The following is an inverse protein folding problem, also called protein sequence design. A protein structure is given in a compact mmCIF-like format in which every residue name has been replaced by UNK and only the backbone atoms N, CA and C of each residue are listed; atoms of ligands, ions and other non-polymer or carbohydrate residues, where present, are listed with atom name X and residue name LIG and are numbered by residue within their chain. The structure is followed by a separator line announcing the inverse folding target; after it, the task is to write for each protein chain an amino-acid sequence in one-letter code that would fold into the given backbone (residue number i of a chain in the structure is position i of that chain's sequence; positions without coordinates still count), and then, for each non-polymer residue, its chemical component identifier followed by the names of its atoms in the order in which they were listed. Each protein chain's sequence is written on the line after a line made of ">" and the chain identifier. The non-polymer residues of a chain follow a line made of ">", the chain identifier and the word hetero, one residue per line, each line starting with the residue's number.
data_IF_315847872829
#
_entry.id   IF_315847872829
#
_cell.length_a   1.000
_cell.length_b   1.000
_cell.length_c   1.000
_cell.angle_alpha   90.00
_cell.angle_beta   90.00
_cell.angle_gamma   90.00
#
_symmetry.space_group_name_H-M   'P 1'
#
loop_
_entity.id
_entity.type
_entity.pdbx_description
1 polymer ?
#
# COMPACT_ATOMS: atom_id res chain seq x y z
N UNK A 1 -32.11 -4.86 -38.92
CA UNK A 1 -30.68 -3.76 -38.17
C UNK A 1 -29.65 -4.51 -37.32
N UNK A 2 -28.98 -5.67 -37.74
CA UNK A 2 -28.00 -6.05 -36.79
C UNK A 2 -26.74 -5.21 -36.55
N UNK A 3 -27.30 -4.84 -34.82
CA UNK A 3 -25.53 -4.41 -34.23
C UNK A 3 -24.52 -5.51 -33.72
N UNK A 4 -23.78 -5.34 -34.69
CA UNK A 4 -22.68 -6.08 -34.17
C UNK A 4 -21.94 -5.34 -33.14
N UNK A 5 -22.04 -5.99 -31.88
CA UNK A 5 -20.96 -5.49 -30.79
C UNK A 5 -19.67 -6.45 -31.34
N UNK A 6 -18.74 -5.55 -31.32
CA UNK A 6 -17.39 -5.94 -31.69
C UNK A 6 -16.97 -4.45 -30.55
N UNK A 7 -16.21 -4.77 -29.43
CA UNK A 7 -15.79 -4.08 -28.58
C UNK A 7 -15.26 -4.93 -27.34
N UNK A 8 -13.76 -5.09 -27.58
CA UNK A 8 -12.62 -5.91 -26.88
C UNK A 8 -12.91 -5.58 -25.31
N UNK A 9 -13.30 -6.61 -25.18
CA UNK A 9 -12.89 -7.22 -23.67
C UNK A 9 -11.61 -7.43 -23.91
N UNK A 10 -10.29 -6.59 -23.65
CA UNK A 10 -9.13 -7.19 -23.14
C UNK A 10 -9.26 -7.52 -22.07
N UNK A 11 -9.04 -8.69 -21.66
CA UNK A 11 -8.64 -9.29 -20.61
C UNK A 11 -7.11 -8.62 -20.00
N UNK A 12 -7.55 -7.22 -18.82
CA UNK A 12 -6.63 -7.23 -18.11
C UNK A 12 -5.99 -7.68 -17.52
N UNK A 13 -4.86 -8.86 -17.68
CA UNK A 13 -4.17 -9.42 -16.55
C UNK A 13 -3.87 -8.84 -15.22
N UNK A 14 -3.52 -7.36 -15.18
CA UNK A 14 -3.25 -6.18 -14.63
C UNK A 14 -4.06 -5.76 -13.65
N UNK A 15 -5.34 -6.01 -14.27
CA UNK A 15 -6.44 -5.30 -13.45
C UNK A 15 -6.99 -6.29 -12.56
N UNK A 16 -6.93 -7.57 -12.84
CA UNK A 16 -7.51 -9.05 -12.34
C UNK A 16 -5.80 -9.59 -11.02
N UNK A 17 -5.18 -9.15 -11.41
CA UNK A 17 -4.15 -9.26 -10.16
C UNK A 17 -4.26 -7.82 -9.22
N UNK A 18 -4.79 -6.91 -9.22
CA UNK A 18 -5.09 -6.08 -8.37
C UNK A 18 -6.63 -6.42 -7.71
N UNK A 19 -7.21 -7.21 -8.07
CA UNK A 19 -8.85 -6.89 -7.68
C UNK A 19 -8.40 -8.99 -6.97
N UNK A 20 -7.62 -9.03 -6.86
CA UNK A 20 -7.13 -10.62 -6.14
C UNK A 20 -6.41 -10.30 -5.26
N UNK A 21 -5.26 -9.09 -5.15
CA UNK A 21 -4.85 -9.09 -4.80
C UNK A 21 -5.75 -8.38 -2.98
N UNK A 22 -6.18 -7.51 -3.56
CA UNK A 22 -7.44 -6.94 -2.69
C UNK A 22 -8.26 -7.65 -1.86
N UNK A 23 -8.73 -8.59 -2.73
CA UNK A 23 -9.82 -9.64 -1.78
C UNK A 23 -9.04 -10.70 -0.67
N UNK A 24 -7.90 -11.19 -0.88
CA UNK A 24 -6.64 -11.35 -0.21
C UNK A 24 -7.01 -10.64 0.78
N UNK A 25 -6.46 -9.56 0.84
CA UNK A 25 -6.41 -8.46 2.25
C UNK A 25 -7.68 -8.50 2.93
N UNK A 26 -9.02 -8.86 2.45
CA UNK A 26 -10.65 -8.51 2.76
C UNK A 26 -10.87 -9.83 3.33
N UNK A 27 -10.53 -10.84 2.78
CA UNK A 27 -10.69 -12.28 3.62
C UNK A 27 -9.56 -12.70 4.68
N UNK A 28 -8.64 -11.80 4.87
CA UNK A 28 -8.11 -11.71 6.02
C UNK A 28 -8.14 -10.66 7.03
N UNK A 29 -8.87 -10.02 6.79
CA UNK A 29 -9.86 -9.22 7.68
C UNK A 29 -11.36 -9.68 8.20
N UNK A 30 -11.44 -10.37 7.37
CA UNK A 30 -13.62 -11.12 7.39
C UNK A 30 -13.07 -12.28 7.96
N UNK A 31 -11.69 -12.49 9.09
CA UNK A 31 -11.44 -13.81 9.38
C UNK A 31 -12.43 -13.40 10.53
N UNK A 32 -13.53 -14.34 11.33
CA UNK A 32 -13.90 -14.19 12.38
C UNK A 32 -13.19 -14.15 13.85
N UNK A 33 -12.12 -14.08 13.61
CA UNK A 33 -10.63 -13.68 14.76
C UNK A 33 -9.98 -12.45 14.89
N UNK A 34 -10.50 -11.65 13.82
CA UNK A 34 -9.68 -9.92 13.56
C UNK A 34 -10.08 -9.17 14.74
N UNK A 35 -8.89 -8.71 15.43
CA UNK A 35 -9.33 -8.09 16.57
C UNK A 35 -9.37 -6.28 16.19
N UNK A 36 -9.11 -6.18 14.68
CA UNK A 36 -9.79 -5.17 13.86
C UNK A 36 -11.09 -4.27 13.60
N UNK A 37 -11.32 -3.61 13.78
CA UNK A 37 -12.66 -2.91 13.28
C UNK A 37 -12.02 -2.77 12.05
N UNK A 38 -12.70 -2.95 10.53
CA UNK A 38 -12.30 -2.21 9.84
C UNK A 38 -13.70 -1.49 8.64
N UNK A 39 -13.76 -0.73 8.06
CA UNK A 39 -14.59 -0.03 7.01
C UNK A 39 -14.01 0.12 5.39
N UNK A 40 -14.95 -0.91 4.53
CA UNK A 40 -14.13 -0.60 3.30
C UNK A 40 -15.06 0.62 2.53
N UNK A 41 -14.37 1.70 2.22
CA UNK A 41 -14.82 3.12 1.87
C UNK A 41 -14.54 3.58 0.81
N UNK A 42 -14.42 2.32 -0.29
CA UNK A 42 -14.40 2.33 -2.00
C UNK A 42 -15.51 1.90 -2.37
N UNK A 43 -15.15 1.78 -4.08
CA UNK A 43 -16.32 1.37 -4.87
C UNK A 43 -14.98 0.25 -5.77
N UNK A 44 -15.52 -0.89 -5.53
CA UNK A 44 -14.85 -1.60 -6.39
C UNK A 44 -14.06 -1.17 -8.12
N UNK A 45 -14.13 0.30 -8.58
CA UNK A 45 -14.69 0.48 -9.79
C UNK A 45 -13.70 1.90 -9.86
N UNK A 46 -12.28 1.72 -10.32
CA UNK A 46 -11.75 2.65 -10.59
C UNK A 46 -11.48 3.69 -10.31
N UNK A 47 -11.64 3.99 -8.40
CA UNK A 47 -11.24 4.54 -7.73
C UNK A 47 -9.97 4.58 -7.20
N UNK A 48 -8.75 4.92 -7.92
CA UNK A 48 -7.75 5.18 -7.41
C UNK A 48 -7.36 6.38 -6.47
N UNK A 49 -5.73 6.71 -6.92
CA UNK A 49 -5.25 7.08 -5.42
C UNK A 49 -6.31 8.85 -5.28
N UNK A 50 -6.60 8.96 -6.16
CA UNK A 50 -7.82 10.46 -5.79
C UNK A 50 -8.64 10.09 -4.82
N UNK A 51 -9.25 9.17 -4.79
CA UNK A 51 -10.42 8.29 -3.96
C UNK A 51 -9.79 8.53 -2.41
N UNK A 52 -8.82 8.25 -1.94
CA UNK A 52 -7.65 8.24 -0.95
C UNK A 52 -7.24 9.69 -0.28
N UNK A 53 -7.33 10.84 -1.04
CA UNK A 53 -7.08 11.79 -0.83
C UNK A 53 -8.39 12.87 -0.54
N UNK A 54 -9.68 12.86 -1.01
CA UNK A 54 -10.60 12.92 -0.63
C UNK A 54 -10.98 12.69 0.30
N UNK A 55 -11.40 11.27 0.99
CA UNK A 55 -11.64 10.10 1.97
C UNK A 55 -11.07 10.82 3.09
N UNK A 56 -9.91 11.61 3.00
CA UNK A 56 -8.70 12.10 4.35
C UNK A 56 -9.45 13.44 4.38
N UNK A 57 -9.78 14.14 3.32
CA UNK A 57 -10.16 15.62 3.79
C UNK A 57 -12.00 15.56 4.23
N UNK A 58 -12.31 14.37 4.03
CA UNK A 58 -13.94 14.19 4.78
C UNK A 58 -13.66 13.99 5.86
N UNK A 59 -12.91 13.14 6.24
CA UNK A 59 -12.35 12.32 7.63
C UNK A 59 -11.03 12.64 8.40
N UNK A 60 -10.76 13.99 8.33
CA UNK A 60 -9.27 14.29 8.90
C UNK A 60 -9.76 14.50 10.63
N UNK A 61 -10.56 14.07 11.12
CA UNK A 61 -10.55 14.26 12.70
C UNK A 61 -10.38 12.61 12.94
N UNK A 62 -10.63 11.52 12.27
CA UNK A 62 -10.39 10.33 12.16
C UNK A 62 -9.44 9.28 11.79
N UNK A 63 -8.75 9.72 10.34
CA UNK A 63 -7.43 9.41 10.02
C UNK A 63 -6.53 9.75 10.08
N UNK A 64 -5.57 8.88 10.84
CA UNK A 64 -4.22 9.44 11.48
C UNK A 64 -3.23 9.15 10.22
N UNK A 65 -3.13 8.05 9.76
CA UNK A 65 -2.00 7.31 9.35
C UNK A 65 -2.74 6.72 7.91
N UNK A 66 -1.95 6.78 6.76
CA UNK A 66 -2.36 6.34 5.33
C UNK A 66 -1.33 5.43 5.13
N UNK A 67 -1.93 4.45 4.94
CA UNK A 67 -0.66 2.79 4.23
C UNK A 67 -1.06 2.93 2.89
N UNK A 68 0.13 2.84 2.17
CA UNK A 68 -0.15 2.42 0.30
C UNK A 68 0.67 1.62 0.38
N UNK A 69 0.03 0.67 -0.84
CA UNK A 69 0.82 0.25 -1.74
C UNK A 69 1.00 0.90 -3.54
N UNK A 70 1.81 1.19 -3.62
CA UNK A 70 1.98 2.09 -5.01
C UNK A 70 3.27 1.16 -5.65
N UNK A 71 2.66 1.17 -7.26
CA UNK A 71 3.83 0.51 -7.92
C UNK A 71 5.43 1.04 -8.11
N UNK A 72 5.13 2.31 -7.71
CA UNK A 72 6.60 3.41 -7.80
C UNK A 72 7.12 3.29 -9.24
N UNK A 73 7.03 4.53 -9.65
CA UNK A 73 7.45 5.33 -11.14
C UNK A 73 7.77 4.10 -12.44
N UNK A 74 7.46 3.73 -13.12
CA UNK A 74 7.40 2.89 -13.87
C UNK A 74 6.82 3.83 -15.04
N UNK A 75 6.92 4.75 -15.03
CA UNK A 75 7.12 5.52 -17.04
C UNK A 75 6.54 6.63 -16.91
N UNK A 76 5.43 7.08 -15.86
CA UNK A 76 5.40 8.84 -16.03
C UNK A 76 4.24 9.10 -14.36
N UNK A 77 4.76 10.50 -14.27
CA UNK A 77 4.11 10.68 -13.15
C UNK A 77 3.82 10.27 -11.88
N UNK A 78 5.19 10.46 -10.90
CA UNK A 78 5.05 10.51 -9.55
C UNK A 78 4.30 9.40 -8.83
N UNK A 79 3.47 8.41 -9.21
CA UNK A 79 2.80 7.46 -8.12
C UNK A 79 1.50 7.92 -7.11
N UNK A 80 1.40 6.90 -7.10
CA UNK A 80 0.22 6.81 -5.86
C UNK A 80 0.48 8.22 -4.77
N UNK A 81 1.53 7.97 -3.56
CA UNK A 81 1.71 8.60 -2.88
C UNK A 81 2.40 9.81 -2.97
N UNK A 82 2.78 9.96 -4.16
CA UNK A 82 3.18 11.65 -4.69
C UNK A 82 1.97 12.51 -5.11
N UNK A 83 1.13 11.52 -4.90
CA UNK A 83 -0.24 12.08 -5.50
C UNK A 83 -1.03 12.30 -4.77
N UNK A 84 -1.07 11.54 -3.26
CA UNK A 84 -1.94 11.99 -2.18
C UNK A 84 -1.31 13.18 -1.56
N UNK A 85 0.10 13.02 -1.18
CA UNK A 85 1.20 14.24 -0.83
C UNK A 85 0.77 15.79 -1.25
N UNK A 86 0.59 15.61 -2.59
CA UNK A 86 0.49 16.76 -3.24
C UNK A 86 -1.22 17.54 -2.80
N UNK A 87 -1.93 16.57 -2.91
CA UNK A 87 -3.41 16.64 -3.04
C UNK A 87 -4.01 17.55 -1.38
N UNK A 88 -3.02 16.27 -0.22
CA UNK A 88 -3.11 16.58 1.17
C UNK A 88 -1.53 17.38 1.54
N UNK A 89 -1.68 18.36 2.23
CA UNK A 89 -0.56 18.84 3.11
C UNK A 89 -0.78 18.00 4.59
N UNK A 90 0.14 16.79 4.04
CA UNK A 90 -0.12 15.71 5.41
C UNK A 90 0.44 16.20 6.38
N UNK A 91 1.20 17.44 6.58
CA UNK A 91 1.63 17.86 7.93
C UNK A 91 0.81 18.97 8.47
N UNK A 92 -0.30 19.92 7.84
CA UNK A 92 -1.41 20.31 8.48
C UNK A 92 -2.78 19.96 8.41
N UNK A 93 -3.04 18.53 7.64
CA UNK A 93 -3.88 17.98 7.98
C UNK A 93 -3.63 16.83 9.27
N UNK A 94 -2.32 16.75 9.91
CA UNK A 94 -1.73 15.92 10.82
C UNK A 94 -1.79 14.54 10.37
N UNK A 95 -1.79 14.12 9.16
CA UNK A 95 -1.82 13.00 8.57
C UNK A 95 -0.46 12.34 8.40
N UNK A 96 0.27 11.06 9.20
CA UNK A 96 1.13 10.36 8.90
C UNK A 96 0.97 9.39 6.94
N UNK A 97 1.87 9.41 6.53
CA UNK A 97 2.20 8.43 5.57
C UNK A 97 3.12 7.65 5.44
N UNK A 98 3.88 6.64 6.21
CA UNK A 98 4.64 6.11 6.73
C UNK A 98 5.17 5.25 5.33
N UNK A 99 5.89 4.47 4.95
CA UNK A 99 6.18 2.94 4.12
C UNK A 99 5.66 1.92 5.07
N UNK A 100 5.42 0.92 4.66
CA UNK A 100 5.01 -0.67 4.73
C UNK A 100 5.77 -0.94 5.58
N UNK A 101 7.10 -1.14 5.23
CA UNK A 101 7.86 -1.70 6.46
C UNK A 101 7.54 -1.37 7.62
N UNK A 102 7.56 0.45 7.86
CA UNK A 102 7.47 0.73 9.28
C UNK A 102 6.24 -0.19 10.23
N UNK A 103 4.84 -0.11 10.16
CA UNK A 103 4.52 -1.25 10.99
C UNK A 103 4.61 -2.09 11.31
N UNK A 104 5.63 -3.11 10.48
CA UNK A 104 6.42 -4.33 10.52
C UNK A 104 7.35 -4.13 11.80
N UNK A 105 8.25 -3.25 11.27
CA UNK A 105 8.77 -2.21 12.65
C UNK A 105 8.76 -2.29 13.73
N UNK A 106 7.62 -1.24 14.01
CA UNK A 106 6.70 -1.12 15.25
C UNK A 106 6.47 -2.59 15.73
N UNK A 107 5.96 -3.36 14.91
CA UNK A 107 5.39 -5.16 15.47
C UNK A 107 6.51 -5.38 16.26
N UNK A 108 7.95 -5.16 15.56
CA UNK A 108 8.96 -6.19 16.76
C UNK A 108 9.37 -5.07 17.74
N UNK A 109 9.32 -4.23 17.58
CA UNK A 109 9.66 -3.11 18.78
C UNK A 109 9.09 -3.35 19.96
N UNK A 110 7.73 -3.56 19.81
CA UNK A 110 6.83 -4.52 20.91
C UNK A 110 6.78 -5.96 21.32
N UNK A 111 7.94 -6.28 20.91
CA UNK A 111 7.96 -7.70 21.19
C UNK A 111 6.82 -8.88 20.51
N UNK A 112 5.93 -8.54 19.55
CA UNK A 112 4.93 -9.04 19.13
C UNK A 112 5.99 -10.28 17.89
N UNK A 113 6.73 -9.97 17.05
CA UNK A 113 7.51 -10.25 16.16
C UNK A 113 8.99 -10.40 16.36
N UNK A 114 10.17 -11.59 16.49
CA UNK A 114 11.78 -11.30 16.59
C UNK A 114 11.75 -10.00 15.39
N UNK A 115 13.19 -9.43 15.83
CA UNK A 115 13.29 -8.21 14.58
C UNK A 115 14.16 -8.96 13.19
N UNK A 116 14.72 -10.20 13.49
CA UNK A 116 15.15 -11.37 12.41
C UNK A 116 13.63 -11.47 11.61
N UNK A 117 12.62 -11.82 12.18
CA UNK A 117 11.04 -12.20 11.73
C UNK A 117 10.57 -11.16 10.95
N UNK A 118 10.52 -9.87 11.60
CA UNK A 118 10.11 -8.23 10.95
C UNK A 118 11.21 -8.07 9.64
N UNK A 119 12.27 -8.27 9.52
CA UNK A 119 13.05 -7.84 8.02
C UNK A 119 13.10 -8.81 7.83
N UNK A 120 13.07 -9.63 7.24
CA UNK A 120 12.50 -11.06 6.30
C UNK A 120 10.92 -11.34 5.95
N UNK A 121 10.22 -10.34 6.66
CA UNK A 121 9.04 -10.43 6.31
C UNK A 121 8.92 -9.08 5.19
N UNK A 122 9.77 -7.91 5.95
CA UNK A 122 9.63 -6.22 5.04
C UNK A 122 10.36 -7.07 3.65
N UNK A 123 10.98 -7.84 3.24
CA UNK A 123 11.96 -8.28 1.99
C UNK A 123 10.84 -9.16 1.32
N UNK A 124 10.20 -10.09 2.14
CA UNK A 124 9.36 -11.13 1.61
C UNK A 124 8.00 -10.46 0.99
N UNK A 125 7.19 -9.19 1.52
CA UNK A 125 6.33 -8.22 0.84
C UNK A 125 6.75 -7.92 -0.27
N UNK A 126 8.06 -6.85 -0.45
CA UNK A 126 8.45 -6.29 -1.23
C UNK A 126 8.74 -7.12 -2.76
N UNK A 127 9.15 -8.59 -2.71
CA UNK A 127 8.98 -9.84 -3.38
C UNK A 127 7.47 -10.29 -3.83
N UNK A 128 7.19 -10.16 -3.02
CA UNK A 128 5.57 -11.14 -3.69
C UNK A 128 4.96 -10.39 -4.21
N UNK A 129 5.17 -8.71 -3.81
CA UNK A 129 4.75 -7.60 -4.46
C UNK A 129 4.88 -6.54 -6.00
N UNK A 130 6.46 -7.62 -6.58
CA UNK A 130 7.11 -7.60 -7.81
C UNK A 130 7.72 -6.51 -7.39
N UNK A 131 8.25 -5.74 -6.08
CA UNK A 131 8.78 -4.65 -5.67
C UNK A 131 10.09 -4.93 -6.06
N UNK A 132 11.12 -5.02 -7.17
CA UNK A 132 11.83 -5.64 -7.28
C UNK A 132 13.02 -4.33 -7.52
N UNK A 133 12.69 -3.00 -7.72
CA UNK A 133 13.60 -1.93 -8.13
C UNK A 133 14.02 -1.25 -6.80
N UNK A 134 15.44 -0.63 -6.87
CA UNK A 134 15.88 -0.16 -5.90
C UNK A 134 15.12 0.94 -5.45
N UNK A 135 14.71 1.66 -6.24
CA UNK A 135 13.66 2.82 -5.69
C UNK A 135 12.14 1.90 -4.65
N UNK A 136 11.47 1.02 -4.95
CA UNK A 136 10.33 0.19 -4.57
C UNK A 136 10.99 -0.33 -2.84
N UNK A 137 12.30 -0.62 -3.39
CA UNK A 137 12.82 -1.54 -1.90
C UNK A 137 13.69 -0.21 -1.13
N UNK A 138 13.92 0.86 -1.38
CA UNK A 138 14.23 2.17 -0.58
C UNK A 138 13.12 2.19 0.42
N UNK A 139 12.19 2.93 -0.80
CA UNK A 139 10.49 2.99 -0.18
C UNK A 139 9.63 2.03 1.08
N UNK A 140 10.30 0.56 0.73
CA UNK A 140 9.65 -0.25 1.80
C UNK A 140 10.26 -0.28 3.04
N UNK A 141 11.50 -0.10 3.30
CA UNK A 141 12.43 0.35 4.51
C UNK A 141 12.36 1.82 5.34
N UNK A 142 12.07 2.69 4.22
CA UNK A 142 11.97 3.95 4.52
C UNK A 142 11.57 4.47 6.12
N UNK A 143 12.55 4.96 6.80
CA UNK A 143 12.36 5.56 7.92
C UNK A 143 11.73 3.91 9.24
N UNK A 144 11.75 2.35 8.47
CA UNK A 144 11.55 1.07 9.36
C UNK A 144 12.40 1.59 10.79
N UNK A 145 12.26 0.84 11.95
CA UNK A 145 13.01 1.57 13.38
C UNK A 145 13.37 0.05 13.53
N UNK A 146 14.03 -0.31 12.91
CA UNK A 146 14.74 -1.75 12.91
C UNK A 146 16.25 -1.26 12.34
N UNK A 147 17.09 -2.04 12.78
CA UNK A 147 18.94 -2.73 12.65
C UNK A 147 18.60 -4.04 11.81
N UNK A 148 18.79 -3.86 10.25
CA UNK A 148 18.35 -4.86 9.88
C UNK A 148 19.60 -5.51 8.95
N UNK A 149 20.28 -6.61 8.95
CA UNK A 149 21.45 -7.05 8.09
C UNK A 149 20.75 -7.56 6.65
N UNK A 150 19.42 -7.76 6.78
CA UNK A 150 18.89 -7.70 5.44
C UNK A 150 18.18 -6.89 5.04
N UNK A 151 18.49 -5.21 5.06
CA UNK A 151 18.13 -4.08 4.51
C UNK A 151 19.23 -4.38 3.45
N UNK A 152 18.70 -4.18 2.39
CA UNK A 152 19.09 -3.51 0.65
C UNK A 152 20.37 -2.71 1.26
N UNK A 153 21.65 -2.75 0.93
CA UNK A 153 23.12 -2.16 1.17
C UNK A 153 23.23 -0.92 0.13
N UNK A 154 22.19 -0.50 -0.81
CA UNK A 154 22.24 0.32 -1.43
C UNK A 154 20.90 1.46 -0.94
N UNK A 155 20.59 1.65 0.07
CA UNK A 155 19.55 2.09 0.80
C UNK A 155 20.35 3.44 1.85
N UNK A 156 21.75 3.21 2.07
CA UNK A 156 23.14 3.97 2.52
C UNK A 156 23.08 5.44 1.39
#
# INVERSE_FOLDING_TARGET
>A
MKLHSQGTDSFDAGNQQRADAAQRVLDTLDADESPLDYEFCGSIQEEGEWSVAEMVKQNLDTIEIILMMDRGDTEMADGGRSYVRRQLDLKDAGVAMPSLGVPIGLLAQQGILSEDEACVNINEIAEREGWTSRNALKRIWEGVPLDCDQEPEFIE
#
